data_IF_601389666287
#
_entry.id   IF_601389666287
#
_cell.length_a   1.000
_cell.length_b   1.000
_cell.length_c   1.000
_cell.angle_alpha   90.00
_cell.angle_beta   90.00
_cell.angle_gamma   90.00
#
_symmetry.space_group_name_H-M   'P 1'
#
loop_
_entity.id
_entity.type
_entity.pdbx_description
1 polymer ?
#
# COMPACT_ATOMS: atom_id res chain seq x y z
N UNK A 1 5.05 37.39 18.42
CA UNK A 1 4.59 35.93 18.05
C UNK A 1 3.79 35.89 19.19
N UNK A 2 2.57 35.79 18.87
CA UNK A 2 0.83 35.53 18.89
C UNK A 2 0.88 34.32 19.07
N UNK A 3 0.70 33.11 20.01
CA UNK A 3 0.15 31.96 19.70
C UNK A 3 -1.09 32.23 20.09
N UNK A 4 -1.94 31.25 18.46
CA UNK A 4 -2.92 31.34 18.94
C UNK A 4 -3.48 29.66 19.00
N UNK A 5 -3.54 29.32 19.87
CA UNK A 5 -4.26 27.87 20.17
C UNK A 5 -5.78 28.02 20.42
N UNK A 6 -6.21 27.52 18.79
CA UNK A 6 -7.78 27.61 18.98
C UNK A 6 -7.70 26.01 19.32
N UNK A 7 -8.93 25.86 20.33
CA UNK A 7 -9.20 24.79 20.75
C UNK A 7 -10.66 23.87 19.85
N UNK A 8 -10.07 22.73 19.74
CA UNK A 8 -11.21 21.84 18.83
C UNK A 8 -12.83 21.75 19.18
N UNK A 9 -12.98 22.54 20.07
CA UNK A 9 -14.47 22.25 21.28
C UNK A 9 -15.52 22.79 20.24
N UNK A 10 -15.28 23.89 18.97
CA UNK A 10 -16.47 24.41 18.63
C UNK A 10 -16.75 24.13 17.50
N UNK A 11 -16.19 22.47 17.01
CA UNK A 11 -16.52 21.96 15.23
C UNK A 11 -17.42 21.22 15.15
N UNK A 12 -18.05 20.39 16.70
CA UNK A 12 -19.28 19.29 16.89
C UNK A 12 -18.63 17.96 15.45
N UNK A 13 -17.47 17.95 15.65
CA UNK A 13 -17.04 16.48 14.83
C UNK A 13 -16.85 15.44 15.10
N UNK A 14 -16.73 14.08 14.95
CA UNK A 14 -17.00 12.83 15.66
C UNK A 14 -15.76 12.99 16.00
N UNK A 15 -15.34 11.93 17.26
CA UNK A 15 -14.01 11.91 18.03
C UNK A 15 -13.04 10.92 16.92
N UNK A 16 -13.17 10.60 16.17
CA UNK A 16 -12.60 9.47 15.37
C UNK A 16 -11.76 10.65 14.36
N UNK A 17 -12.50 11.24 13.51
CA UNK A 17 -11.95 12.24 12.60
C UNK A 17 -10.81 13.26 13.22
N UNK A 18 -11.40 13.87 14.73
CA UNK A 18 -10.10 14.36 15.13
C UNK A 18 -9.01 14.25 15.59
N UNK A 19 -9.14 12.66 15.43
CA UNK A 19 -7.76 12.25 15.84
C UNK A 19 -6.26 12.25 14.40
N UNK A 20 -6.96 11.86 13.22
CA UNK A 20 -7.05 11.42 12.19
C UNK A 20 -6.27 13.20 11.74
N UNK A 21 -7.04 14.10 11.86
CA UNK A 21 -6.60 16.15 11.48
C UNK A 21 -5.07 16.24 12.13
N UNK A 22 -5.34 15.76 13.74
CA UNK A 22 -4.17 16.16 14.76
C UNK A 22 -2.98 15.06 13.80
N UNK A 23 -2.88 13.90 13.80
CA UNK A 23 -1.72 13.53 13.25
C UNK A 23 -1.14 13.83 12.22
N UNK A 24 -2.23 13.97 10.98
CA UNK A 24 -1.67 14.76 9.29
C UNK A 24 -1.20 16.11 10.12
N UNK A 25 -1.40 16.85 11.10
CA UNK A 25 -0.62 17.93 11.23
C UNK A 25 0.82 18.06 11.74
N UNK A 26 0.70 16.91 12.63
CA UNK A 26 2.48 16.89 13.30
C UNK A 26 3.27 16.00 12.40
N UNK A 27 2.77 15.09 10.80
CA UNK A 27 3.62 14.74 10.43
C UNK A 27 4.26 16.15 9.20
N UNK A 28 3.61 17.21 9.06
CA UNK A 28 4.33 18.49 7.89
C UNK A 28 4.78 19.43 8.85
N UNK A 29 5.72 19.23 9.41
CA UNK A 29 7.06 20.08 9.77
C UNK A 29 7.59 20.64 8.80
N UNK A 30 6.82 21.33 7.42
CA UNK A 30 7.90 21.46 6.10
C UNK A 30 7.44 23.32 6.56
N UNK A 31 8.68 23.57 5.98
CA UNK A 31 8.40 25.45 5.89
C UNK A 31 7.96 25.31 4.67
N UNK A 32 7.10 26.68 4.78
CA UNK A 32 6.22 26.89 3.29
C UNK A 32 7.38 27.84 2.94
N UNK A 33 8.19 27.23 1.51
CA UNK A 33 8.25 27.78 0.74
C UNK A 33 7.06 28.57 -0.11
N UNK A 34 7.07 29.95 -0.75
CA UNK A 34 6.15 30.71 -1.20
C UNK A 34 7.14 30.80 -2.40
N UNK A 35 7.43 30.65 -3.37
CA UNK A 35 7.77 30.58 -4.81
C UNK A 35 7.03 31.67 -5.73
N UNK A 36 7.38 33.04 -5.62
CA UNK A 36 7.41 33.75 -6.17
C UNK A 36 7.23 33.22 -7.92
N UNK A 37 6.47 33.67 -8.53
CA UNK A 37 6.74 33.35 -10.03
C UNK A 37 7.81 33.78 -10.98
N UNK A 38 7.94 33.15 -12.37
CA UNK A 38 9.00 33.96 -13.45
C UNK A 38 7.74 32.98 -14.55
N UNK A 39 7.52 33.88 -15.75
CA UNK A 39 6.74 33.14 -16.66
C UNK A 39 8.26 33.34 -18.09
N UNK A 40 8.30 32.57 -19.10
CA UNK A 40 8.66 32.37 -19.75
C UNK A 40 8.23 31.45 -21.17
N UNK A 41 8.21 32.42 -22.39
CA UNK A 41 7.09 32.00 -23.33
C UNK A 41 7.98 30.83 -24.31
N UNK A 42 7.51 30.25 -24.83
CA UNK A 42 7.85 30.09 -26.91
C UNK A 42 9.05 28.59 -27.26
N UNK A 43 8.25 28.19 -28.03
CA UNK A 43 9.05 26.73 -28.42
C UNK A 43 8.36 25.62 -29.63
N UNK A 44 7.80 25.81 -30.31
CA UNK A 44 7.08 25.13 -31.34
C UNK A 44 7.75 23.61 -31.81
N UNK A 45 7.19 22.74 -32.80
CA UNK A 45 7.45 21.34 -32.97
C UNK A 45 8.25 21.04 -34.00
N UNK A 46 9.51 19.77 -33.52
CA UNK A 46 9.70 19.65 -35.14
C UNK A 46 9.69 17.96 -34.99
N UNK A 47 8.85 17.56 -36.07
CA UNK A 47 8.90 16.44 -36.92
C UNK A 47 10.15 15.93 -37.48
N UNK A 48 10.53 14.23 -37.15
CA UNK A 48 11.21 13.72 -37.79
C UNK A 48 11.68 11.55 -37.64
N UNK A 49 11.53 11.23 -38.19
CA UNK A 49 12.31 10.22 -38.19
C UNK A 49 12.00 8.77 -37.43
N UNK A 50 12.86 7.72 -37.97
CA UNK A 50 12.18 6.96 -38.89
C UNK A 50 12.60 5.42 -38.99
N UNK A 51 12.03 4.45 -39.75
CA UNK A 51 12.09 3.08 -40.02
C UNK A 51 13.07 2.48 -39.89
N UNK A 52 13.38 0.89 -39.26
CA UNK A 52 13.99 -0.24 -39.72
C UNK A 52 13.45 -1.00 -39.38
N UNK A 53 13.03 -1.70 -40.33
CA UNK A 53 12.49 -3.70 -40.89
C UNK A 53 14.44 -4.23 -40.66
N UNK A 54 14.45 -5.71 -39.79
CA UNK A 54 15.38 -6.46 -40.24
C UNK A 54 15.39 -7.37 -39.22
N UNK A 55 14.94 -8.63 -39.17
CA UNK A 55 15.04 -9.82 -40.53
C UNK A 55 16.60 -10.32 -39.88
N UNK A 56 16.11 -12.02 -39.57
CA UNK A 56 17.76 -12.69 -39.80
C UNK A 56 17.17 -13.81 -39.18
N UNK A 57 16.85 -14.57 -39.45
CA UNK A 57 17.24 -16.40 -39.18
C UNK A 57 18.54 -16.75 -38.75
N UNK A 58 18.26 -17.85 -38.36
CA UNK A 58 19.59 -18.74 -38.54
C UNK A 58 19.68 -19.76 -37.15
N UNK A 59 19.34 -20.85 -36.63
CA UNK A 59 19.92 -21.98 -36.94
C UNK A 59 20.91 -22.30 -35.99
N UNK A 60 21.11 -23.55 -35.26
CA UNK A 60 21.97 -24.69 -35.29
C UNK A 60 23.08 -24.57 -34.43
N UNK A 61 22.97 -25.43 -33.26
CA UNK A 61 24.50 -25.77 -32.29
C UNK A 61 23.87 -26.61 -31.56
N UNK A 62 23.89 -28.42 -31.61
CA UNK A 62 24.29 -29.16 -31.35
C UNK A 62 25.87 -29.89 -30.61
N UNK A 63 25.81 -30.28 -29.59
CA UNK A 63 27.23 -30.14 -29.10
C UNK A 63 27.43 -31.09 -27.33
N UNK A 64 27.69 -32.30 -27.79
CA UNK A 64 27.62 -33.20 -26.73
C UNK A 64 29.75 -33.49 -25.91
N UNK A 65 29.57 -34.48 -25.12
CA UNK A 65 30.61 -34.46 -24.75
C UNK A 65 31.02 -33.83 -22.67
N UNK A 66 30.84 -34.72 -21.83
CA UNK A 66 31.69 -35.97 -21.78
C UNK A 66 32.13 -36.05 -20.82
N UNK A 67 32.41 -36.36 -19.63
CA UNK A 67 33.45 -36.14 -18.31
C UNK A 67 33.14 -36.86 -17.08
N UNK A 68 33.92 -38.36 -16.89
CA UNK A 68 33.33 -39.13 -15.72
C UNK A 68 34.91 -39.06 -14.92
N UNK A 69 35.43 -38.87 -13.66
CA UNK A 69 36.12 -39.39 -12.94
C UNK A 69 35.73 -39.32 -11.69
N UNK A 70 35.84 -40.39 -11.10
CA UNK A 70 35.84 -40.64 -9.61
C UNK A 70 37.51 -40.42 -8.75
N UNK A 71 36.95 -40.85 -7.11
CA UNK A 71 37.68 -40.58 -6.42
C UNK A 71 37.93 -40.93 -5.13
N UNK A 72 37.67 -42.04 -4.21
CA UNK A 72 37.48 -42.36 -3.88
C UNK A 72 38.80 -41.53 -2.38
N UNK A 73 38.65 -41.32 -1.11
CA UNK A 73 39.16 -41.91 0.27
C UNK A 73 38.37 -41.62 1.56
N UNK A 74 38.43 -42.76 2.50
CA UNK A 74 38.12 -42.63 3.60
C UNK A 74 38.68 -41.97 4.60
N UNK A 75 38.79 -41.64 5.78
CA UNK A 75 38.87 -41.27 7.27
C UNK A 75 38.96 -40.26 8.17
N UNK A 76 37.71 -40.72 8.98
CA UNK A 76 38.21 -40.39 10.55
C UNK A 76 38.89 -39.37 10.95
N UNK A 77 37.46 -38.59 12.41
CA UNK A 77 37.60 -38.80 13.31
C UNK A 77 38.79 -37.21 14.00
N UNK A 78 37.33 -36.05 14.49
CA UNK A 78 38.12 -35.00 15.59
C UNK A 78 37.18 -34.30 15.68
N UNK A 79 36.13 -34.44 17.05
CA UNK A 79 35.72 -33.49 17.72
C UNK A 79 36.56 -32.05 17.88
N UNK A 80 36.06 -31.09 17.76
CA UNK A 80 36.71 -29.48 18.14
C UNK A 80 36.05 -28.75 17.42
N UNK A 81 35.72 -27.65 18.03
CA UNK A 81 34.68 -26.94 17.40
C UNK A 81 36.38 -25.96 16.80
N UNK A 82 36.59 -26.09 15.93
CA UNK A 82 37.63 -24.84 15.22
C UNK A 82 36.80 -23.84 14.41
N UNK A 83 37.42 -22.78 15.65
CA UNK A 83 36.78 -21.31 14.58
C UNK A 83 37.38 -20.69 13.35
N UNK A 84 36.83 -20.47 12.46
CA UNK A 84 37.40 -20.51 11.45
C UNK A 84 38.60 -19.64 11.22
N UNK A 85 39.31 -19.59 10.83
CA UNK A 85 40.51 -18.86 10.50
C UNK A 85 40.86 -18.32 9.04
N UNK A 86 40.35 -18.61 8.03
CA UNK A 86 39.97 -17.92 7.04
C UNK A 86 39.24 -17.86 6.62
N UNK A 87 38.99 -16.33 5.86
CA UNK A 87 37.68 -15.39 5.21
C UNK A 87 37.40 -15.86 4.01
N UNK A 88 38.40 -16.01 3.40
CA UNK A 88 37.97 -16.80 1.76
C UNK A 88 38.02 -18.15 1.66
N UNK A 89 38.31 -19.30 2.43
CA UNK A 89 37.61 -20.70 2.22
C UNK A 89 36.57 -20.68 3.64
N UNK A 90 36.16 -20.32 3.88
CA UNK A 90 34.82 -20.30 4.57
C UNK A 90 33.70 -20.31 3.10
N UNK A 91 33.44 -21.47 3.24
CA UNK A 91 32.07 -21.26 2.49
C UNK A 91 31.16 -20.91 4.40
N UNK A 92 31.31 -19.58 4.24
CA UNK A 92 29.78 -19.17 5.23
C UNK A 92 28.63 -20.07 4.93
N UNK A 93 28.70 -21.29 5.48
CA UNK A 93 27.54 -22.64 5.28
C UNK A 93 26.12 -21.10 5.79
N UNK A 94 25.75 -20.84 3.72
CA UNK A 94 24.58 -20.23 3.76
C UNK A 94 23.21 -21.61 4.23
N UNK A 95 23.75 -22.53 4.55
CA UNK A 95 22.72 -23.73 5.49
C UNK A 95 22.73 -23.15 6.94
N UNK A 96 23.27 -21.73 7.21
CA UNK A 96 22.79 -21.23 8.63
C UNK A 96 21.57 -20.22 7.92
N UNK A 97 20.69 -21.44 7.83
CA UNK A 97 19.48 -21.20 6.56
C UNK A 97 18.72 -19.71 7.16
N UNK A 98 18.11 -19.02 6.41
CA UNK A 98 16.67 -18.25 6.73
C UNK A 98 15.61 -18.95 7.33
N UNK A 99 16.24 -20.35 8.22
CA UNK A 99 15.49 -21.20 9.05
C UNK A 99 16.08 -21.78 10.31
N UNK A 100 17.04 -20.84 10.58
CA UNK A 100 18.60 -21.16 11.57
C UNK A 100 17.50 -21.27 12.55
N UNK A 101 18.29 -21.78 13.52
CA UNK A 101 18.23 -21.51 15.49
C UNK A 101 18.37 -19.85 15.80
N UNK A 102 17.11 -20.18 16.58
CA UNK A 102 16.98 -18.61 17.26
C UNK A 102 18.24 -17.63 17.57
N UNK A 103 19.17 -16.77 17.30
CA UNK A 103 20.70 -16.41 17.77
C UNK A 103 20.39 -15.36 18.77
N UNK A 104 19.06 -15.15 18.64
CA UNK A 104 19.10 -13.85 20.08
C UNK A 104 18.16 -14.27 20.78
N UNK A 105 17.72 -13.79 21.91
CA UNK A 105 16.62 -14.02 23.21
C UNK A 105 16.19 -12.52 22.96
N UNK A 106 15.30 -12.20 22.43
CA UNK A 106 15.18 -10.45 22.77
C UNK A 106 14.46 -9.89 23.78
N UNK A 107 14.28 -10.80 24.56
CA UNK A 107 13.55 -10.53 26.14
C UNK A 107 14.93 -9.60 27.02
N UNK A 108 16.39 -9.81 26.75
CA UNK A 108 17.06 -8.73 27.20
C UNK A 108 16.69 -7.37 26.72
N UNK A 109 16.57 -7.38 25.73
CA UNK A 109 16.42 -5.43 24.76
C UNK A 109 15.30 -4.96 25.50
N UNK A 110 16.04 -3.77 25.69
CA UNK A 110 14.55 -2.81 25.88
C UNK A 110 13.58 -2.72 25.41
N UNK A 111 12.17 -2.53 25.59
CA UNK A 111 10.77 -2.99 24.86
C UNK A 111 10.34 -1.72 23.64
N UNK A 112 10.37 -1.91 22.85
CA UNK A 112 10.08 -0.42 21.89
C UNK A 112 8.77 0.64 22.31
N UNK A 113 8.69 1.53 22.50
CA UNK A 113 7.43 2.65 22.81
C UNK A 113 6.46 1.91 22.49
N UNK A 114 5.06 1.53 23.10
CA UNK A 114 4.26 1.46 22.58
C UNK A 114 3.49 2.31 21.35
N UNK A 115 3.97 3.43 21.36
CA UNK A 115 3.11 3.94 20.22
C UNK A 115 3.87 3.57 18.77
N UNK A 116 4.97 3.08 18.81
CA UNK A 116 5.82 2.26 17.59
C UNK A 116 4.90 1.23 16.84
N UNK A 117 3.90 0.28 18.30
CA UNK A 117 3.62 -0.94 17.73
C UNK A 117 2.38 -1.36 18.10
N UNK A 118 1.96 -0.39 17.48
CA UNK A 118 -0.06 -0.69 17.79
C UNK A 118 -0.35 -2.06 17.51
N UNK A 119 -1.35 -2.37 18.32
CA UNK A 119 -2.20 -4.04 18.58
C UNK A 119 -1.39 -4.68 19.27
N UNK A 120 -0.23 -3.97 19.85
CA UNK A 120 0.42 -4.55 21.13
C UNK A 120 1.88 -5.67 20.61
N UNK A 121 2.39 -5.12 19.69
CA UNK A 121 2.78 -5.78 18.82
C UNK A 121 4.59 -5.88 19.94
N UNK A 122 5.45 -6.95 19.39
CA UNK A 122 6.66 -7.48 19.86
C UNK A 122 7.92 -6.97 19.46
N UNK A 123 8.45 -5.95 19.86
CA UNK A 123 9.45 -5.07 19.08
C UNK A 123 10.62 -4.73 20.45
N UNK A 124 11.89 -5.06 19.78
CA UNK A 124 13.01 -4.16 20.91
C UNK A 124 13.99 -2.96 20.16
N UNK A 125 14.58 -2.05 21.03
CA UNK A 125 15.18 -0.80 20.70
C UNK A 125 16.44 -1.46 20.72
N UNK A 126 17.09 -1.74 19.21
CA UNK A 126 18.49 -2.09 18.89
C UNK A 126 19.13 -0.97 18.40
N UNK A 127 20.49 -0.62 18.88
CA UNK A 127 21.33 -0.09 17.89
C UNK A 127 21.42 0.50 16.58
N UNK A 128 20.84 0.90 16.05
CA UNK A 128 21.31 0.96 14.51
C UNK A 128 22.20 0.35 14.02
N UNK A 129 23.43 0.82 14.25
CA UNK A 129 24.92 0.12 13.87
C UNK A 129 24.76 -1.72 13.95
N UNK A 130 23.94 -2.39 14.66
CA UNK A 130 23.67 -3.68 14.85
C UNK A 130 22.52 -4.17 13.86
N UNK A 131 21.77 -3.38 12.67
CA UNK A 131 20.69 -3.44 11.82
C UNK A 131 20.70 -3.47 10.31
N UNK A 132 20.86 -4.61 9.95
CA UNK A 132 21.14 -4.66 8.64
C UNK A 132 21.01 -3.27 7.60
N UNK A 133 21.59 -2.78 7.11
CA UNK A 133 21.42 -1.57 6.31
C UNK A 133 20.09 -1.41 5.42
N UNK A 134 20.37 -2.53 4.79
CA UNK A 134 18.83 -2.41 4.25
C UNK A 134 17.77 -2.39 4.99
N UNK A 135 17.49 -2.88 6.15
CA UNK A 135 16.16 -2.68 6.85
C UNK A 135 16.13 -1.23 8.05
N UNK A 136 16.92 -0.60 7.65
CA UNK A 136 16.82 0.58 8.88
C UNK A 136 15.87 1.47 8.10
N UNK A 137 15.65 1.48 6.90
CA UNK A 137 14.43 2.59 6.33
C UNK A 137 13.27 2.34 6.68
N UNK A 138 13.37 0.68 6.75
CA UNK A 138 11.99 0.19 7.40
C UNK A 138 11.15 0.50 8.85
N UNK A 139 12.20 0.63 9.52
CA UNK A 139 11.79 0.84 11.08
C UNK A 139 11.90 1.95 11.83
N UNK A 140 11.03 1.97 12.73
CA UNK A 140 10.71 3.03 13.36
C UNK A 140 12.11 3.45 14.60
N UNK A 141 12.22 4.97 14.87
CA UNK A 141 12.95 5.48 15.87
C UNK A 141 12.72 5.58 17.10
N UNK A 142 13.32 3.77 17.69
CA UNK A 142 12.99 4.45 19.23
C UNK A 142 13.94 5.68 19.61
N UNK A 143 15.17 5.87 19.28
CA UNK A 143 15.89 6.91 19.51
C UNK A 143 16.41 7.41 18.57
N UNK A 144 17.59 8.26 18.36
CA UNK A 144 18.84 8.93 17.31
C UNK A 144 19.33 7.35 17.35
N UNK A 145 20.02 7.05 18.31
CA UNK A 145 20.49 5.56 17.53
C UNK A 145 20.09 4.78 17.71
N UNK A 146 19.02 3.80 18.33
CA UNK A 146 17.79 2.81 17.89
C UNK A 146 16.96 2.62 17.12
N UNK A 147 16.76 1.46 16.42
CA UNK A 147 15.45 1.48 15.70
C UNK A 147 14.53 0.37 16.80
N UNK A 148 13.25 0.52 16.59
CA UNK A 148 12.54 -0.59 17.01
C UNK A 148 12.14 -1.88 15.68
N UNK A 149 13.00 -3.22 16.41
CA UNK A 149 13.24 -4.10 15.18
C UNK A 149 12.23 -4.96 16.19
N UNK A 150 11.54 -5.77 15.25
CA UNK A 150 10.27 -6.83 15.49
C UNK A 150 11.20 -8.33 16.34
N UNK A 151 10.87 -8.54 17.19
CA UNK A 151 11.00 -9.87 18.26
C UNK A 151 11.27 -11.07 17.19
N UNK A 152 10.82 -11.50 16.36
CA UNK A 152 10.67 -11.99 14.90
C UNK A 152 11.99 -11.86 14.47
N UNK A 153 12.08 -10.92 13.98
CA UNK A 153 13.52 -10.41 13.34
C UNK A 153 14.64 -10.66 14.01
N UNK A 154 14.44 -10.04 15.68
CA UNK A 154 15.90 -10.26 16.27
C UNK A 154 16.14 -11.51 16.73
N UNK A 155 14.85 -12.77 16.52
CA UNK A 155 15.51 -13.97 17.03
C UNK A 155 15.86 -14.35 16.05
N UNK A 156 16.03 -13.89 14.96
CA UNK A 156 16.53 -14.79 13.56
C UNK A 156 17.81 -13.85 13.26
N UNK A 157 18.19 -13.15 13.76
CA UNK A 157 19.60 -12.23 13.39
C UNK A 157 19.46 -11.18 12.14
N UNK A 158 17.99 -10.52 11.77
CA UNK A 158 17.40 -10.08 10.93
C UNK A 158 17.49 -11.03 9.77
N UNK A 159 17.76 -12.41 9.44
CA UNK A 159 17.89 -13.32 8.75
C UNK A 159 16.28 -14.54 8.63
N UNK A 160 15.59 -13.84 8.11
CA UNK A 160 14.52 -14.72 8.10
C UNK A 160 13.36 -14.45 7.10
N UNK A 161 12.47 -15.49 6.93
CA UNK A 161 11.32 -15.58 5.84
C UNK A 161 10.08 -15.34 6.50
N UNK A 162 9.42 -14.64 6.21
CA UNK A 162 8.47 -14.05 6.98
C UNK A 162 7.36 -15.02 6.43
N UNK A 163 6.31 -16.03 7.48
CA UNK A 163 5.24 -16.48 6.73
C UNK A 163 4.63 -16.00 5.42
N UNK A 164 4.28 -17.02 4.34
CA UNK A 164 3.03 -16.61 3.13
C UNK A 164 2.10 -16.57 3.98
N UNK A 165 0.88 -15.66 3.87
CA UNK A 165 -0.38 -15.19 3.86
C UNK A 165 -1.00 -14.91 2.91
N UNK A 166 -2.12 -14.66 2.80
CA UNK A 166 -2.97 -14.50 1.73
C UNK A 166 -3.37 -12.68 2.38
N UNK A 167 -3.28 -11.49 1.50
CA UNK A 167 -4.10 -10.60 1.48
C UNK A 167 -5.61 -10.43 1.25
N UNK A 168 -6.02 -11.46 0.15
CA UNK A 168 -6.67 -11.77 0.10
C UNK A 168 -6.85 -12.53 -1.19
N UNK A 169 -8.42 -13.20 -2.30
CA UNK A 169 -8.35 -14.16 -2.74
C UNK A 169 -7.35 -14.22 -3.94
N UNK A 170 -5.80 -14.80 -3.86
CA UNK A 170 -4.90 -14.90 -5.00
C UNK A 170 -4.03 -13.79 -5.04
N UNK A 171 -3.95 -13.15 -3.68
CA UNK A 171 -2.60 -11.62 -3.32
C UNK A 171 -1.80 -12.47 -2.34
N UNK A 172 -0.83 -13.40 -2.90
CA UNK A 172 0.46 -13.42 -1.78
C UNK A 172 0.91 -11.99 -0.97
N UNK A 173 1.22 -12.88 0.05
CA UNK A 173 1.92 -11.75 0.94
C UNK A 173 2.18 -12.09 2.09
N UNK A 174 3.27 -11.38 3.33
CA UNK A 174 3.95 -12.03 4.49
C UNK A 174 3.20 -11.39 5.42
N UNK A 175 3.09 -12.13 6.70
CA UNK A 175 3.19 -11.69 7.84
C UNK A 175 4.33 -11.16 8.45
N UNK A 176 4.04 -9.69 8.50
CA UNK A 176 5.04 -8.36 8.48
C UNK A 176 4.39 -7.92 10.05
N UNK A 177 5.07 -7.76 10.80
CA UNK A 177 4.86 -7.04 12.43
C UNK A 177 3.97 -5.56 12.21
N UNK A 178 3.44 -5.17 12.97
CA UNK A 178 2.91 -3.96 13.25
C UNK A 178 3.84 -3.02 13.42
N UNK A 179 5.00 -3.43 14.14
CA UNK A 179 6.04 -2.71 14.12
C UNK A 179 6.62 -1.76 13.17
N UNK A 180 6.29 -2.25 12.21
CA UNK A 180 7.18 -1.39 10.93
C UNK A 180 6.25 -0.49 10.72
N UNK A 181 6.50 0.53 10.32
CA UNK A 181 6.03 1.74 10.34
C UNK A 181 4.62 1.85 9.26
N UNK A 182 5.34 1.29 8.24
CA UNK A 182 4.15 1.03 6.61
C UNK A 182 3.44 0.18 7.15
N UNK A 183 3.59 -1.09 8.12
CA UNK A 183 2.40 -2.24 8.39
C UNK A 183 1.72 -1.58 9.03
N UNK A 184 1.93 -0.47 10.43
CA UNK A 184 1.21 0.09 11.35
C UNK A 184 0.59 1.08 10.67
N UNK A 185 0.28 1.78 9.71
CA UNK A 185 -0.37 2.91 9.23
C UNK A 185 -1.27 2.13 7.99
N UNK A 186 -1.68 1.11 7.97
CA UNK A 186 -2.57 0.70 7.10
C UNK A 186 -3.19 -1.18 7.63
N UNK A 187 -2.94 -0.62 9.32
CA UNK A 187 -2.98 -1.97 10.09
C UNK A 187 -5.11 -2.54 9.67
N UNK A 188 -5.81 -1.22 9.62
CA UNK A 188 -7.09 -1.91 9.36
C UNK A 188 -7.48 -2.10 7.66
N UNK A 189 -6.52 -1.87 7.04
CA UNK A 189 -7.14 -2.02 5.31
C UNK A 189 -6.04 -3.49 5.53
N UNK A 190 -4.71 -4.14 6.20
CA UNK A 190 -4.43 -5.38 6.05
C UNK A 190 -4.87 -6.38 6.95
N UNK A 191 -5.32 -7.49 5.96
CA UNK A 191 -5.86 -8.40 6.95
C UNK A 191 -5.03 -9.39 7.90
N UNK A 192 -5.33 -9.98 9.26
CA UNK A 192 -4.65 -10.80 9.73
C UNK A 192 -4.16 -12.12 8.79
N UNK A 193 -5.38 -12.70 8.75
CA UNK A 193 -5.20 -13.95 7.80
C UNK A 193 -4.74 -14.87 8.77
N UNK A 194 -3.56 -15.73 8.44
CA UNK A 194 -2.95 -16.57 9.10
C UNK A 194 -1.63 -16.16 10.10
N UNK A 195 -1.44 -15.01 10.32
CA UNK A 195 -0.42 -14.17 10.61
C UNK A 195 -0.48 -13.82 12.26
N UNK A 196 0.27 -13.62 12.98
CA UNK A 196 0.11 -13.68 14.78
C UNK A 196 -0.65 -12.42 15.10
N UNK A 197 -1.35 -12.34 16.06
CA UNK A 197 -1.88 -11.31 16.89
C UNK A 197 -1.23 -9.60 16.70
N UNK A 198 -0.20 -9.56 16.88
CA UNK A 198 0.81 -8.53 16.04
C UNK A 198 1.18 -8.20 14.88
N UNK A 199 0.91 -8.89 13.69
CA UNK A 199 1.24 -9.19 11.95
C UNK A 199 0.34 -8.91 11.67
N UNK A 200 0.50 -8.54 10.35
CA UNK A 200 -0.78 -8.30 9.11
C UNK A 200 -0.26 -9.35 8.42
N UNK A 201 -1.10 -9.62 7.32
CA UNK A 201 -0.49 -9.65 5.91
C UNK A 201 -0.47 -8.51 4.99
N UNK A 202 0.56 -8.23 5.35
CA UNK A 202 1.57 -6.99 3.60
C UNK A 202 1.54 -8.00 2.18
N UNK A 203 0.74 -7.19 1.22
CA UNK A 203 0.70 -8.07 -0.06
C UNK A 203 1.91 -7.71 -0.81
N UNK A 204 2.46 -8.63 -1.25
CA UNK A 204 3.76 -8.88 -2.12
C UNK A 204 3.74 -7.59 -3.38
N UNK A 205 2.77 -7.51 -3.88
CA UNK A 205 2.63 -6.35 -4.95
C UNK A 205 1.40 -5.60 -4.59
N UNK A 206 1.52 -4.01 -4.79
CA UNK A 206 0.20 -3.66 -4.60
C UNK A 206 -0.84 -3.62 -5.12
N UNK A 207 -2.22 -4.06 -4.79
CA UNK A 207 -3.17 -4.80 -5.74
C UNK A 207 -3.95 -3.33 -6.30
N UNK A 208 -3.70 -2.13 -6.01
CA UNK A 208 -4.13 -1.14 -7.11
C UNK A 208 -3.11 -1.00 -7.99
N UNK A 209 -1.67 -1.04 -8.10
CA UNK A 209 -0.71 -0.67 -9.19
C UNK A 209 -0.13 -2.24 -10.04
N UNK A 210 0.17 -2.83 -8.96
CA UNK A 210 0.77 -3.97 -8.96
C UNK A 210 2.24 -4.09 -9.11
N UNK A 211 2.80 -3.09 -8.52
CA UNK A 211 4.10 -2.58 -8.27
C UNK A 211 4.57 -3.31 -7.09
N UNK A 212 5.80 -3.97 -6.55
CA UNK A 212 6.43 -4.55 -5.92
C UNK A 212 6.47 -4.00 -4.24
N UNK A 213 5.80 -3.92 -3.40
CA UNK A 213 5.44 -3.35 -2.02
C UNK A 213 7.24 -3.61 -1.35
N UNK A 214 7.96 -4.56 -1.46
CA UNK A 214 9.27 -5.22 -0.88
C UNK A 214 8.93 -5.95 0.00
N UNK A 215 7.46 -6.61 0.53
CA UNK A 215 7.20 -7.64 1.66
C UNK A 215 7.71 -8.53 1.45
N UNK A 216 7.50 -8.98 -0.10
CA UNK A 216 8.19 -10.86 -0.21
C UNK A 216 9.73 -10.69 -0.50
N UNK A 217 10.71 -9.16 -0.77
CA UNK A 217 12.01 -8.98 -0.59
C UNK A 217 13.01 -8.94 0.59
N UNK A 218 11.80 -8.82 1.66
CA UNK A 218 12.86 -8.70 2.80
C UNK A 218 13.76 -9.94 3.11
N UNK A 219 14.86 -9.62 3.52
CA UNK A 219 16.12 -10.76 4.52
C UNK A 219 16.19 -12.00 2.63
N UNK A 220 15.47 -12.85 3.46
CA UNK A 220 15.89 -14.20 3.08
C UNK A 220 14.63 -14.32 2.10
N UNK A 221 13.64 -13.62 1.98
CA UNK A 221 12.63 -14.23 1.28
C UNK A 221 13.13 -14.46 0.08
N UNK A 222 12.64 -15.51 -0.91
CA UNK A 222 12.94 -15.19 -2.11
C UNK A 222 12.15 -14.80 -3.43
N UNK A 223 11.15 -14.17 -3.26
CA UNK A 223 9.98 -13.37 -3.81
C UNK A 223 8.72 -14.19 -3.37
N UNK A 224 7.67 -13.65 -4.31
CA UNK A 224 6.43 -13.68 -4.51
C UNK A 224 6.38 -15.44 -5.48
N UNK A 225 5.57 -16.48 -5.12
CA UNK A 225 5.55 -17.37 -5.91
C UNK A 225 4.07 -17.54 -6.60
N UNK A 226 2.97 -16.66 -6.40
CA UNK A 226 2.49 -16.49 -7.65
C UNK A 226 2.65 -14.73 -8.57
N UNK A 227 2.12 -14.70 -9.47
CA UNK A 227 2.13 -13.44 -10.40
C UNK A 227 2.21 -12.43 -9.97
N UNK A 228 2.45 -11.32 -9.75
CA UNK A 228 1.10 -9.86 -9.30
C UNK A 228 -0.71 -9.86 -9.91
N UNK A 229 -0.72 -9.25 -9.16
CA UNK A 229 -2.63 -9.61 -9.39
C UNK A 229 -2.72 -8.18 -8.62
N UNK A 230 -3.36 -7.37 -9.49
CA UNK A 230 -4.44 -5.78 -9.43
C UNK A 230 -5.66 -6.39 -9.45
N UNK A 231 -6.45 -5.69 -8.36
CA UNK A 231 -7.82 -6.11 -8.49
C UNK A 231 -8.72 -5.59 -10.16
N UNK A 232 -9.28 -6.04 -10.35
CA UNK A 232 -10.23 -6.23 -11.42
C UNK A 232 -10.68 -4.43 -11.70
N UNK A 233 -10.70 -4.31 -13.30
CA UNK A 233 -11.09 -3.21 -13.20
C UNK A 233 -12.95 -3.06 -13.47
N UNK A 234 -13.47 -2.64 -13.30
CA UNK A 234 -14.79 -2.17 -13.37
C UNK A 234 -15.62 -1.03 -14.08
N UNK A 235 -16.54 -0.38 -14.14
CA UNK A 235 -16.77 0.70 -14.50
C UNK A 235 -16.11 1.19 -16.11
N UNK A 236 -16.18 0.33 -16.67
CA UNK A 236 -14.67 0.96 -18.07
C UNK A 236 -15.39 2.15 -18.79
N UNK A 237 -17.13 1.77 -19.09
CA UNK A 237 -18.00 2.45 -19.79
C UNK A 237 -18.21 3.90 -19.02
N UNK A 238 -17.98 4.09 -17.37
CA UNK A 238 -18.40 5.07 -16.75
C UNK A 238 -17.46 5.70 -15.68
N UNK A 239 -16.14 5.76 -16.15
CA UNK A 239 -15.29 6.54 -15.86
C UNK A 239 -13.86 5.62 -15.25
N UNK A 240 -14.16 4.38 -15.39
CA UNK A 240 -13.06 3.23 -14.28
C UNK A 240 -13.35 3.55 -12.93
N UNK A 241 -13.04 2.12 -12.48
CA UNK A 241 -12.95 1.97 -11.03
C UNK A 241 -12.13 0.66 -11.03
N UNK A 242 -12.08 -0.03 -9.63
CA UNK A 242 -11.70 -1.53 -9.22
C UNK A 242 -12.19 -1.82 -8.31
N UNK A 243 -12.87 -3.39 -8.48
CA UNK A 243 -13.35 -3.91 -7.62
C UNK A 243 -12.22 -4.43 -6.41
N UNK A 244 -12.84 -3.51 -4.85
CA UNK A 244 -12.36 -3.27 -4.08
C UNK A 244 -12.48 -4.61 -3.08
N UNK A 245 -12.45 -4.95 -2.20
CA UNK A 245 -13.06 -5.74 -0.80
C UNK A 245 -13.64 -5.31 -0.41
N UNK A 246 -14.76 -5.08 0.00
CA UNK A 246 -16.07 -4.31 0.96
C UNK A 246 -15.40 -3.65 2.43
N UNK A 247 -14.74 -5.27 2.63
CA UNK A 247 -13.97 -4.70 4.12
C UNK A 247 -12.86 -3.96 4.11
N UNK A 248 -12.40 -3.80 2.79
CA UNK A 248 -11.34 -2.55 2.87
C UNK A 248 -12.39 -1.66 2.83
N UNK A 249 -12.85 -1.00 1.97
CA UNK A 249 -13.50 -0.16 1.47
C UNK A 249 -14.89 0.67 2.85
N UNK A 250 -14.95 -0.33 3.90
CA UNK A 250 -15.61 -0.04 5.11
C UNK A 250 -17.58 -0.32 4.54
N UNK A 251 -17.97 -0.99 5.78
CA UNK A 251 -19.66 -1.01 5.50
C UNK A 251 -20.47 -0.36 5.00
N UNK A 252 -20.19 1.21 5.60
CA UNK A 252 -20.56 2.48 4.73
C UNK A 252 -20.65 2.74 3.58
N UNK A 253 -19.71 2.63 3.46
CA UNK A 253 -19.19 3.03 1.72
C UNK A 253 -19.76 1.99 0.94
N UNK A 254 -19.29 0.81 1.49
CA UNK A 254 -19.72 -0.35 0.36
C UNK A 254 -21.09 -0.64 0.24
N UNK A 255 -21.63 -0.08 1.41
CA UNK A 255 -23.56 0.00 1.29
C UNK A 255 -24.37 1.08 -0.25
N UNK A 256 -23.18 1.85 -0.54
CA UNK A 256 -23.58 2.63 -1.73
C UNK A 256 -22.87 2.27 -2.97
N UNK A 257 -22.16 1.18 -3.26
CA UNK A 257 -21.46 0.65 -4.50
C UNK A 257 -22.11 -0.37 -4.79
N UNK A 258 -22.16 -0.34 -6.24
CA UNK A 258 -22.37 -1.63 -6.73
C UNK A 258 -21.39 -3.15 -6.17
N UNK A 259 -21.76 -3.86 -5.66
CA UNK A 259 -21.27 -5.19 -5.92
C UNK A 259 -21.60 -5.68 -6.97
N UNK A 260 -22.69 -5.47 -8.14
CA UNK A 260 -23.04 -6.79 -9.43
C UNK A 260 -21.96 -7.14 -10.23
N UNK A 261 -21.50 -5.68 -10.48
CA UNK A 261 -20.29 -5.86 -11.70
C UNK A 261 -18.88 -6.29 -10.80
N UNK A 262 -18.92 -6.58 -10.01
CA UNK A 262 -17.20 -7.12 -9.01
C UNK A 262 -17.83 -8.77 -9.49
N UNK A 263 -19.22 -8.86 -8.96
CA UNK A 263 -19.38 -10.43 -8.55
C UNK A 263 -19.45 -10.78 -10.31
N UNK A 264 -19.82 -10.29 -11.53
CA UNK A 264 -19.62 -10.51 -12.67
C UNK A 264 -18.23 -11.36 -13.35
N UNK A 265 -17.20 -10.34 -12.32
CA UNK A 265 -15.61 -10.46 -12.56
C UNK A 265 -15.34 -11.64 -11.91
N UNK A 266 -15.64 -12.00 -11.00
CA UNK A 266 -15.23 -13.15 -10.10
C UNK A 266 -14.74 -12.85 -8.68
N UNK A 267 -15.02 -11.28 -8.50
CA UNK A 267 -14.48 -10.76 -7.43
C UNK A 267 -16.02 -10.53 -5.96
N UNK A 268 -16.76 -11.91 -5.90
CA UNK A 268 -17.07 -11.85 -4.75
C UNK A 268 -17.09 -10.99 -3.25
N UNK A 269 -17.91 -10.77 -2.89
CA UNK A 269 -17.82 -9.76 -1.61
C UNK A 269 -17.02 -8.29 -1.84
N UNK A 270 -16.28 -8.03 -3.33
CA UNK A 270 -15.95 -6.42 -3.42
C UNK A 270 -17.05 -5.79 -4.16
N UNK A 271 -16.47 -4.66 -4.08
CA UNK A 271 -17.52 -3.46 -4.61
C UNK A 271 -16.22 -2.47 -5.24
N UNK A 272 -17.59 -2.26 -5.67
CA UNK A 272 -16.51 -1.50 -7.65
C UNK A 272 -16.57 0.24 -7.11
N UNK A 273 -15.25 0.78 -6.73
CA UNK A 273 -14.70 1.98 -6.85
C UNK A 273 -14.11 2.43 -7.44
N UNK A 274 -14.57 4.05 -7.92
CA UNK A 274 -14.21 4.90 -8.74
C UNK A 274 -12.84 5.11 -9.00
N UNK A 275 -11.78 4.94 -10.22
CA UNK A 275 -10.55 5.50 -9.92
C UNK A 275 -10.37 6.46 -9.36
N UNK A 276 -11.20 7.79 -9.84
CA UNK A 276 -10.84 9.06 -9.10
C UNK A 276 -10.98 8.98 -7.76
N UNK A 277 -11.66 8.15 -6.95
CA UNK A 277 -11.93 7.81 -5.51
C UNK A 277 -10.66 6.96 -4.69
N UNK A 278 -10.39 5.68 -5.26
CA UNK A 278 -9.05 5.03 -5.33
C UNK A 278 -7.95 6.04 -5.37
N UNK A 279 -7.64 6.43 -6.33
CA UNK A 279 -6.42 7.43 -6.61
C UNK A 279 -6.19 8.91 -5.22
N UNK A 280 -7.32 9.60 -5.43
CA UNK A 280 -7.27 10.51 -4.38
C UNK A 280 -6.77 9.54 -2.66
N UNK A 281 -7.45 8.36 -2.73
CA UNK A 281 -6.88 7.54 -1.41
C UNK A 281 -5.82 7.03 -1.34
N UNK A 282 -4.60 6.51 -2.47
CA UNK A 282 -3.59 6.50 -2.48
C UNK A 282 -2.28 7.72 -2.19
N UNK A 283 -3.03 8.82 -2.56
CA UNK A 283 -2.18 9.72 -1.97
C UNK A 283 -2.11 10.44 -0.97
N UNK A 284 -3.14 9.37 0.21
CA UNK A 284 -3.49 10.05 0.88
C UNK A 284 -4.12 11.17 1.13
N UNK A 285 -5.29 11.52 0.29
CA UNK A 285 -5.89 13.13 0.30
C UNK A 285 -7.74 12.12 0.46
N UNK A 286 -8.24 13.32 1.20
CA UNK A 286 -9.70 12.84 0.50
C UNK A 286 -10.05 13.23 -0.68
N UNK A 287 -11.09 12.08 -1.61
CA UNK A 287 -11.50 12.83 -3.17
C UNK A 287 -12.47 14.33 -2.62
N UNK A 288 -12.22 15.16 -3.49
CA UNK A 288 -12.91 16.53 -3.41
C UNK A 288 -13.52 16.59 -4.92
N UNK A 289 -14.92 16.49 -4.54
CA UNK A 289 -15.79 16.50 -5.92
C UNK A 289 -15.67 18.23 -6.57
N UNK A 290 -15.53 17.95 -7.57
CA UNK A 290 -15.37 19.83 -8.18
C UNK A 290 -16.71 20.31 -8.54
N UNK A 291 -16.77 21.11 -8.12
CA UNK A 291 -17.97 21.95 -7.98
C UNK A 291 -18.88 21.88 -9.15
N UNK A 292 -20.36 22.61 -8.81
CA UNK A 292 -21.26 22.50 -10.50
C UNK A 292 -22.66 22.65 -9.83
N UNK A 293 -23.21 23.39 -10.91
CA UNK A 293 -24.35 24.36 -10.84
C UNK A 293 -25.46 22.99 -10.64
N UNK A 294 -27.15 22.62 -10.07
CA UNK A 294 -27.62 21.49 -10.34
C UNK A 294 -28.73 22.38 -11.61
N UNK A 295 -29.34 21.21 -12.65
CA UNK A 295 -30.65 21.99 -13.15
C UNK A 295 -31.62 22.51 -12.25
N UNK A 296 -32.45 22.97 -13.00
CA UNK A 296 -33.97 23.36 -12.30
C UNK A 296 -34.79 22.47 -11.98
N UNK A 297 -34.66 21.48 -12.65
CA UNK A 297 -35.86 20.46 -12.68
C UNK A 297 -35.08 19.46 -11.04
N UNK A 298 -33.90 19.36 -10.76
CA UNK A 298 -33.24 18.81 -9.84
C UNK A 298 -33.98 19.83 -8.32
N UNK A 299 -33.55 21.17 -8.64
CA UNK A 299 -34.27 22.54 -7.61
C UNK A 299 -35.37 22.22 -7.34
N UNK A 300 -36.23 22.27 -8.30
CA UNK A 300 -38.07 21.66 -8.25
C UNK A 300 -37.88 20.59 -7.41
N UNK A 301 -37.56 19.45 -7.64
CA UNK A 301 -37.00 18.35 -6.57
C UNK A 301 -36.64 18.37 -6.00
N UNK A 302 -36.53 19.52 -4.74
CA UNK A 302 -35.72 19.59 -3.52
C UNK A 302 -34.08 19.79 -3.44
N UNK A 303 -33.63 19.57 -4.44
CA UNK A 303 -32.50 19.89 -4.57
C UNK A 303 -31.35 20.88 -4.35
N UNK A 304 -30.59 21.25 -3.88
CA UNK A 304 -29.68 22.31 -4.02
C UNK A 304 -29.47 23.03 -5.13
N UNK A 305 -29.31 24.65 -5.41
CA UNK A 305 -28.61 24.66 -6.40
C UNK A 305 -27.39 24.50 -6.45
N UNK A 306 -26.05 24.34 -5.57
CA UNK A 306 -25.19 23.66 -5.68
C UNK A 306 -25.13 22.20 -5.71
N UNK A 307 -24.02 21.91 -6.33
CA UNK A 307 -23.34 20.15 -6.19
C UNK A 307 -22.34 20.06 -6.71
N UNK A 308 -22.07 18.77 -6.22
CA UNK A 308 -20.52 17.93 -6.73
C UNK A 308 -20.59 17.34 -7.70
N UNK A 309 -19.21 17.20 -8.68
CA UNK A 309 -19.32 16.09 -9.85
C UNK A 309 -18.84 14.85 -9.36
N UNK A 310 -19.80 13.55 -9.12
CA UNK A 310 -19.41 12.57 -8.57
C UNK A 310 -19.74 11.51 -10.19
N UNK A 311 -18.56 10.49 -9.67
CA UNK A 311 -17.97 9.62 -11.27
C UNK A 311 -19.47 8.78 -11.24
N UNK A 312 -20.19 8.65 -12.39
CA UNK A 312 -21.02 7.43 -12.78
C UNK A 312 -21.35 6.05 -12.20
N UNK A 313 -19.94 5.82 -12.01
CA UNK A 313 -19.13 4.55 -11.75
C UNK A 313 -20.46 4.46 -10.27
N UNK A 314 -20.91 5.05 -9.61
CA UNK A 314 -21.79 5.11 -8.67
C UNK A 314 -23.28 4.95 -8.69
N UNK A 315 -24.14 3.83 -8.30
CA UNK A 315 -24.99 3.60 -8.35
C UNK A 315 -26.14 4.51 -8.67
N UNK A 316 -26.33 5.64 -7.46
CA UNK A 316 -27.33 6.39 -7.23
C UNK A 316 -26.76 7.62 -8.11
N UNK A 317 -25.54 7.48 -8.56
CA UNK A 317 -25.16 8.52 -9.60
C UNK A 317 -25.68 8.37 -10.75
N UNK A 318 -25.65 7.03 -11.83
CA UNK A 318 -26.02 6.45 -12.79
C UNK A 318 -27.42 6.37 -13.15
N UNK A 319 -28.20 5.96 -11.94
CA UNK A 319 -29.30 5.48 -12.34
C UNK A 319 -30.53 6.48 -11.74
N UNK A 320 -29.83 7.30 -11.13
CA UNK A 320 -30.61 8.96 -10.59
C UNK A 320 -31.20 9.65 -12.12
N UNK A 321 -32.55 9.55 -12.85
CA UNK A 321 -33.16 10.35 -13.58
C UNK A 321 -33.03 11.89 -13.19
N UNK A 322 -32.48 12.83 -14.30
CA UNK A 322 -32.80 13.92 -14.28
C UNK A 322 -31.33 14.94 -13.36
N UNK A 323 -30.68 13.81 -13.30
CA UNK A 323 -29.07 14.41 -13.09
C UNK A 323 -28.49 15.14 -14.46
N UNK A 324 -28.36 16.04 -14.44
CA UNK A 324 -27.50 16.75 -15.68
C UNK A 324 -25.91 15.95 -15.18
N UNK A 325 -24.98 16.44 -16.37
CA UNK A 325 -23.73 16.45 -16.40
C UNK A 325 -23.63 17.78 -16.84
N UNK A 326 -24.04 18.84 -16.41
CA UNK A 326 -23.78 20.23 -16.42
C UNK A 326 -22.94 20.84 -15.68
N UNK A 327 -21.68 21.21 -15.76
CA UNK A 327 -20.63 21.86 -15.10
C UNK A 327 -19.86 20.62 -14.63
N UNK A 328 -20.11 19.48 -15.23
CA UNK A 328 -19.07 18.54 -14.88
C UNK A 328 -17.80 18.00 -15.93
N UNK A 329 -16.67 17.77 -15.75
CA UNK A 329 -15.68 17.23 -16.58
C UNK A 329 -15.78 16.65 -17.66
N UNK A 330 -16.80 15.35 -17.91
CA UNK A 330 -16.79 14.62 -19.11
C UNK A 330 -18.26 13.97 -18.48
N UNK A 331 -19.06 12.79 -19.87
CA UNK A 331 -20.18 12.07 -19.58
C UNK A 331 -20.04 10.62 -18.50
N UNK A 332 -18.59 11.24 -18.00
CA UNK A 332 -18.51 10.16 -16.78
C UNK A 332 -18.72 10.27 -15.51
N UNK A 333 -19.76 11.65 -15.39
CA UNK A 333 -19.56 12.64 -13.98
C UNK A 333 -21.05 12.77 -14.52
N UNK A 334 -22.08 12.72 -13.30
CA UNK A 334 -23.06 13.70 -13.58
C UNK A 334 -23.09 14.72 -12.09
N UNK A 335 -23.82 15.98 -12.28
CA UNK A 335 -23.73 17.05 -11.08
C UNK A 335 -25.08 16.77 -10.07
N UNK A 336 -24.57 15.94 -8.99
CA UNK A 336 -25.03 16.22 -7.57
C UNK A 336 -25.39 16.70 -6.55
N UNK A 337 -26.72 17.43 -6.89
CA UNK A 337 -27.09 18.34 -5.52
C UNK A 337 -26.04 17.96 -3.98
N UNK A 338 -25.65 19.13 -3.44
CA UNK A 338 -24.90 19.08 -2.06
C UNK A 338 -25.95 18.61 -1.02
N UNK A 339 -27.43 18.86 -1.08
CA UNK A 339 -28.18 18.70 -0.15
C UNK A 339 -29.59 18.32 -1.31
N UNK A 340 -30.59 17.05 -0.69
CA UNK A 340 -31.86 17.42 -1.01
C UNK A 340 -32.80 17.15 0.22
N UNK A 341 -33.94 17.81 -0.13
CA UNK A 341 -34.70 17.88 1.13
C UNK A 341 -34.62 18.33 2.58
N UNK A 342 -32.94 19.39 2.08
CA UNK A 342 -32.75 20.06 3.26
C UNK A 342 -31.36 18.92 4.32
N UNK A 343 -31.24 17.47 3.43
CA UNK A 343 -30.62 16.76 4.22
C UNK A 343 -29.60 16.59 3.27
N UNK A 344 -28.06 16.12 3.71
CA UNK A 344 -26.74 15.93 3.13
C UNK A 344 -26.75 14.98 1.85
N UNK A 345 -26.18 14.70 0.83
CA UNK A 345 -26.13 13.78 -0.03
C UNK A 345 -24.29 13.65 -0.27
N UNK A 346 -23.63 13.89 0.85
CA UNK A 346 -22.21 13.49 0.53
C UNK A 346 -21.52 14.39 -0.89
N UNK A 347 -22.27 14.60 -1.74
CA UNK A 347 -21.71 15.21 -3.14
C UNK A 347 -20.62 16.36 -2.74
N UNK A 348 -20.53 17.26 -1.52
CA UNK A 348 -19.95 18.05 -1.81
C UNK A 348 -18.82 18.31 -0.26
N UNK A 349 -18.94 17.49 0.19
CA UNK A 349 -17.61 16.81 1.25
C UNK A 349 -16.70 16.17 0.66
N UNK A 350 -15.44 15.93 1.26
CA UNK A 350 -14.33 15.35 1.20
C UNK A 350 -15.25 13.95 1.46
N UNK A 351 -15.02 13.28 0.74
CA UNK A 351 -14.94 11.70 0.98
C UNK A 351 -13.53 10.70 0.59
#
# INVERSE_FOLDING_TARGET
MRSTTKNCSSLNLEPFLCLALAAALAACGGELVTNDGGAAEGGSPSNGGTTNNGGGTNEGGSGAEGGAGGGTTDGGGGGGTEGCDDPDTCEYDLETTCMGEPANDPTNLPACPAELCPGGGLGRCIPTTLVPKDSVALLADCSETQKCVPDSAIMRDGLFTAPTCEFGPGYEGRCLSTCIPDVASQIDLLPQDICAPDERCAPCTDPFTGEDTGACTLSCDQGPTLPPKTFPACCEDLGGGKCVPADVVGEESAATLDPEECEGLGETGSVCVPDVITDAHLQGQPFVATSCTTNLLVQLGGGSAQGGCLPRCIPEVNDTAGLAQDGCPDQTYRCVPCTNGGASTGACEPQ
#
